data_IF_270619441854
#
_entry.id   IF_270619441854
#
_cell.length_a   1.000
_cell.length_b   1.000
_cell.length_c   1.000
_cell.angle_alpha   90.00
_cell.angle_beta   90.00
_cell.angle_gamma   90.00
#
_symmetry.space_group_name_H-M   'P 1'
#
loop_
_entity.id
_entity.type
_entity.pdbx_description
1 polymer ?
#
# COMPACT_ATOMS: atom_id res chain seq x y z
N UNK A 1 4.34 -13.36 -2.27
CA UNK A 1 4.41 -12.11 -1.75
C UNK A 1 4.06 -12.08 -0.62
N UNK A 2 3.95 -10.63 0.32
CA UNK A 2 2.98 -10.41 0.92
C UNK A 2 2.82 -8.94 0.98
N UNK A 3 1.33 -8.66 1.72
CA UNK A 3 0.78 -7.23 1.54
C UNK A 3 1.91 -6.53 1.60
N UNK A 4 2.08 -4.91 1.25
CA UNK A 4 2.99 -3.87 1.46
C UNK A 4 2.68 -3.24 2.27
N UNK A 5 1.10 -3.21 2.59
CA UNK A 5 0.52 -2.13 3.43
C UNK A 5 -0.13 -3.15 4.48
N UNK A 6 -0.46 -2.73 5.89
CA UNK A 6 -1.12 -3.13 6.93
C UNK A 6 -2.60 -2.91 6.83
N UNK A 7 -3.96 -3.26 6.11
CA UNK A 7 -5.18 -2.62 5.91
C UNK A 7 -5.92 -3.19 6.45
N UNK A 8 -7.14 -2.84 6.85
CA UNK A 8 -8.29 -2.52 7.42
C UNK A 8 -9.37 -3.44 7.08
N UNK A 9 -9.52 -4.54 6.95
CA UNK A 9 -10.62 -5.50 6.41
C UNK A 9 -9.87 -5.63 5.35
N UNK A 10 -8.32 -6.26 5.55
CA UNK A 10 -7.26 -6.86 4.64
C UNK A 10 -7.66 -8.23 4.18
N UNK A 11 -8.02 -8.77 2.55
CA UNK A 11 -8.49 -9.53 2.28
C UNK A 11 -7.20 -11.31 2.97
N UNK A 12 -6.55 -11.22 3.50
CA UNK A 12 -5.38 -12.15 4.41
C UNK A 12 -6.04 -12.85 4.77
N UNK A 13 -6.70 -12.90 5.54
CA UNK A 13 -7.85 -14.02 6.39
C UNK A 13 -8.91 -14.49 5.62
N UNK A 14 -9.07 -14.11 4.42
CA UNK A 14 -10.12 -14.83 3.33
C UNK A 14 -9.91 -15.29 2.53
N UNK A 15 -8.07 -15.24 2.07
CA UNK A 15 -7.23 -15.94 0.74
C UNK A 15 -7.65 -17.25 0.40
N UNK A 16 -7.44 -18.20 1.68
CA UNK A 16 -7.51 -19.38 1.56
C UNK A 16 -9.20 -19.21 0.94
N UNK A 17 -9.95 -18.94 1.67
CA UNK A 17 -11.32 -19.39 0.90
C UNK A 17 -11.65 -19.12 -0.56
N UNK A 18 -11.05 -17.25 -1.05
CA UNK A 18 -11.40 -17.00 -2.13
C UNK A 18 -10.54 -17.99 -3.11
N UNK A 19 -9.61 -18.26 -2.63
CA UNK A 19 -8.36 -19.09 -3.56
C UNK A 19 -9.29 -20.13 -4.21
N UNK A 20 -9.87 -21.19 -3.15
CA UNK A 20 -10.88 -22.63 -3.38
C UNK A 20 -11.86 -21.99 -4.14
N UNK A 21 -12.33 -20.58 -4.56
CA UNK A 21 -13.85 -20.25 -5.16
C UNK A 21 -13.04 -19.73 -6.88
N UNK A 22 -11.61 -19.87 -7.05
CA UNK A 22 -11.32 -19.66 -8.51
C UNK A 22 -11.35 -20.68 -9.41
N UNK A 23 -12.14 -20.65 -10.53
CA UNK A 23 -12.62 -21.42 -12.17
C UNK A 23 -11.28 -22.34 -12.45
N UNK A 24 -11.33 -23.30 -12.05
CA UNK A 24 -10.55 -24.43 -12.61
C UNK A 24 -9.21 -24.06 -13.84
N UNK A 25 -10.02 -23.13 -14.66
CA UNK A 25 -9.51 -22.31 -15.97
C UNK A 25 -8.14 -21.67 -15.68
N UNK A 26 -8.60 -20.82 -14.20
CA UNK A 26 -7.27 -20.26 -14.13
C UNK A 26 -5.77 -21.57 -14.13
N UNK A 27 -5.65 -22.38 -13.79
CA UNK A 27 -4.31 -22.68 -13.56
C UNK A 27 -3.87 -23.26 -15.21
N UNK A 28 -4.97 -23.51 -16.28
CA UNK A 28 -4.54 -24.07 -18.12
C UNK A 28 -5.10 -22.64 -18.62
N UNK A 29 -5.63 -21.91 -18.63
CA UNK A 29 -5.69 -20.97 -19.96
C UNK A 29 -5.35 -19.47 -19.41
N UNK A 30 -4.93 -18.79 -20.00
CA UNK A 30 -4.87 -17.18 -20.53
C UNK A 30 -5.67 -16.41 -19.84
N UNK A 31 -6.03 -15.56 -18.25
CA UNK A 31 -7.05 -14.92 -18.04
C UNK A 31 -6.44 -13.64 -17.39
N UNK A 32 -7.35 -12.87 -17.00
CA UNK A 32 -7.24 -11.25 -16.83
C UNK A 32 -8.46 -11.73 -15.40
N UNK A 33 -7.41 -11.29 -14.28
CA UNK A 33 -8.05 -10.55 -13.22
C UNK A 33 -8.12 -9.37 -12.53
N UNK A 34 -9.40 -9.25 -12.29
CA UNK A 34 -10.01 -7.57 -11.96
C UNK A 34 -10.22 -7.76 -10.40
N UNK A 35 -9.75 -6.87 -9.90
CA UNK A 35 -9.85 -6.63 -8.35
C UNK A 35 -10.28 -5.32 -7.80
N UNK A 36 -11.52 -5.39 -7.83
CA UNK A 36 -12.04 -3.72 -8.04
C UNK A 36 -11.73 -2.86 -6.47
N UNK A 37 -11.46 -4.06 -5.41
CA UNK A 37 -11.03 -3.37 -4.08
C UNK A 37 -10.17 -4.33 -3.46
N UNK A 38 -8.89 -3.54 -3.89
CA UNK A 38 -7.53 -4.55 -3.63
C UNK A 38 -6.97 -4.23 -2.51
N UNK A 39 -7.31 -3.13 -1.87
CA UNK A 39 -6.85 -3.01 -0.35
C UNK A 39 -5.73 -2.95 0.02
N UNK A 40 -4.68 -4.23 0.16
CA UNK A 40 -3.04 -4.12 0.85
C UNK A 40 -3.21 -5.18 -0.52
N UNK A 41 -3.69 -5.83 -1.14
CA UNK A 41 -3.41 -6.18 -2.45
C UNK A 41 -2.89 -8.08 -1.85
N UNK A 42 -3.68 -8.56 -0.98
CA UNK A 42 -3.56 -9.79 -1.05
C UNK A 42 -3.84 -10.84 -2.04
N UNK A 43 -5.42 -10.69 -2.52
CA UNK A 43 -5.37 -11.78 -3.36
C UNK A 43 -4.40 -11.22 -4.58
N UNK A 44 -4.31 -10.02 -4.96
CA UNK A 44 -3.78 -9.39 -6.12
C UNK A 44 -1.93 -10.14 -6.18
N UNK A 45 -1.41 -9.88 -5.10
CA UNK A 45 -0.08 -10.50 -4.86
C UNK A 45 0.39 -12.22 -4.76
N UNK A 46 -0.88 -12.57 -4.02
CA UNK A 46 -1.11 -13.92 -4.07
C UNK A 46 -1.09 -14.88 -6.06
N UNK A 47 -1.90 -13.78 -6.51
CA UNK A 47 -2.22 -14.32 -8.20
C UNK A 47 -1.13 -14.43 -9.26
N UNK A 48 -0.29 -13.25 -8.38
CA UNK A 48 0.60 -13.00 -9.61
C UNK A 48 1.70 -13.91 -9.27
N UNK A 49 2.15 -14.55 -7.61
CA UNK A 49 2.85 -15.45 -7.44
C UNK A 49 2.90 -17.03 -7.50
N UNK A 50 1.31 -17.48 -7.88
CA UNK A 50 1.12 -18.79 -8.21
C UNK A 50 -0.18 -18.82 -9.27
N UNK A 51 -0.90 -17.78 -10.00
CA UNK A 51 -1.19 -18.16 -11.16
C UNK A 51 -0.63 -17.96 -12.49
N UNK A 52 0.43 -19.10 -13.09
CA UNK A 52 1.50 -18.80 -14.53
C UNK A 52 0.16 -18.33 -15.81
N UNK A 53 -1.21 -18.45 -15.80
CA UNK A 53 -1.60 -17.70 -16.26
C UNK A 53 -2.29 -16.65 -16.66
N UNK A 54 -1.48 -15.65 -15.51
CA UNK A 54 -2.77 -14.55 -15.03
C UNK A 54 -1.82 -13.96 -16.24
N UNK A 55 -2.39 -13.18 -17.36
CA UNK A 55 -2.39 -12.52 -18.42
C UNK A 55 -2.14 -10.54 -17.70
N UNK A 56 -3.03 -10.77 -17.73
CA UNK A 56 -3.43 -9.00 -16.85
C UNK A 56 -4.03 -8.63 -15.36
N UNK A 57 -3.66 -7.62 -14.78
CA UNK A 57 -4.30 -7.48 -13.86
C UNK A 57 -4.93 -6.57 -13.52
N UNK A 58 -5.59 -6.12 -13.28
CA UNK A 58 -6.79 -4.91 -13.27
C UNK A 58 -6.94 -4.63 -11.95
N UNK A 59 -6.12 -3.81 -10.91
CA UNK A 59 -6.96 -3.64 -9.79
C UNK A 59 -7.45 -1.78 -9.70
N UNK A 60 -8.20 -2.02 -8.47
CA UNK A 60 -8.70 -0.89 -8.08
C UNK A 60 -9.06 -0.68 -6.71
N UNK A 61 -9.03 1.18 -6.24
CA UNK A 61 -9.56 1.10 -5.04
C UNK A 61 -10.18 2.46 -4.72
N UNK A 62 -11.35 2.42 -3.79
CA UNK A 62 -11.50 3.76 -3.56
C UNK A 62 -10.91 4.88 -2.55
N UNK A 63 -9.50 4.45 -2.16
CA UNK A 63 -8.53 5.21 -2.10
C UNK A 63 -7.34 5.48 -3.06
N UNK A 64 -7.36 6.74 -2.80
CA UNK A 64 -6.45 7.09 -3.74
C UNK A 64 -5.34 6.81 -3.91
N UNK A 65 -4.86 7.10 -1.80
CA UNK A 65 -2.92 6.83 -1.37
C UNK A 65 -2.67 5.32 -1.80
N UNK A 66 -3.77 4.50 -1.82
CA UNK A 66 -3.41 3.13 -2.08
C UNK A 66 -3.17 3.28 -3.45
N UNK A 67 -3.82 3.72 -4.47
CA UNK A 67 -3.61 3.85 -6.01
C UNK A 67 -2.53 4.56 -6.55
N UNK A 68 -2.47 5.30 -5.61
CA UNK A 68 -0.86 6.57 -5.77
C UNK A 68 0.45 5.30 -5.43
N UNK A 69 0.26 4.43 -4.73
CA UNK A 69 1.68 3.11 -4.04
C UNK A 69 1.35 2.50 -5.15
N UNK A 70 0.44 1.42 -5.43
CA UNK A 70 0.34 1.01 -7.00
C UNK A 70 1.22 1.48 -8.64
N UNK A 71 0.82 2.87 -8.40
CA UNK A 71 1.27 3.42 -10.04
C UNK A 71 2.51 3.92 -9.40
N UNK A 72 3.20 3.82 -8.42
CA UNK A 72 4.57 4.57 -8.27
C UNK A 72 5.37 3.06 -8.14
N UNK A 73 4.72 1.92 -7.96
CA UNK A 73 5.34 0.53 -7.99
C UNK A 73 5.47 0.29 -9.58
N UNK A 74 4.65 0.38 -10.05
CA UNK A 74 5.06 0.20 -11.66
C UNK A 74 5.36 0.98 -12.47
N UNK A 75 5.04 2.15 -12.26
CA UNK A 75 5.95 4.05 -13.29
C UNK A 75 7.50 3.71 -12.84
N UNK A 76 7.47 4.07 -11.47
CA UNK A 76 8.64 4.58 -10.68
C UNK A 76 9.69 3.52 -9.25
N UNK A 77 9.40 2.47 -9.62
CA UNK A 77 9.77 1.21 -8.31
C UNK A 77 11.33 1.92 -8.18
N UNK A 78 11.88 2.65 -8.51
CA UNK A 78 13.46 2.49 -8.00
C UNK A 78 13.04 4.35 -7.13
N UNK A 79 12.83 4.96 -7.32
CA UNK A 79 12.51 6.50 -7.08
C UNK A 79 11.47 5.97 -5.86
N UNK A 80 10.22 5.32 -6.07
CA UNK A 80 9.93 4.68 -4.11
C UNK A 80 10.99 3.90 -3.55
N UNK A 81 11.72 3.35 -3.97
CA UNK A 81 12.53 2.08 -2.80
C UNK A 81 13.23 3.61 -2.43
N UNK A 82 14.39 4.31 -3.06
CA UNK A 82 15.03 5.21 -2.64
C UNK A 82 14.74 6.48 -1.49
N UNK A 83 13.25 6.97 -1.83
CA UNK A 83 12.69 8.05 -0.88
C UNK A 83 12.06 6.98 0.38
N UNK A 84 11.62 5.81 0.83
CA UNK A 84 11.68 4.64 1.54
C UNK A 84 13.10 4.20 2.29
N UNK A 85 14.05 4.40 1.28
CA UNK A 85 15.09 4.13 2.37
C UNK A 85 15.69 5.81 2.58
N UNK A 86 15.81 6.53 2.13
CA UNK A 86 16.11 7.76 3.03
C UNK A 86 14.81 8.02 4.08
N UNK A 87 13.64 7.63 3.98
CA UNK A 87 12.89 7.61 5.34
C UNK A 87 13.09 6.99 6.14
N UNK A 88 13.58 5.64 6.34
CA UNK A 88 13.71 4.24 7.20
C UNK A 88 15.50 4.91 7.65
N UNK A 89 16.15 5.26 7.00
CA UNK A 89 17.53 5.76 7.76
C UNK A 89 17.33 7.07 8.30
N UNK A 90 16.85 7.69 7.87
CA UNK A 90 16.65 9.23 9.18
C UNK A 90 15.50 8.14 10.11
N UNK A 91 15.08 7.92 10.12
CA UNK A 91 14.05 7.35 11.44
C UNK A 91 15.23 6.33 11.76
N UNK A 92 15.40 5.68 11.37
CA UNK A 92 16.64 4.72 12.49
C UNK A 92 17.90 5.38 13.12
N UNK A 93 18.13 6.27 12.87
CA UNK A 93 19.01 7.24 13.65
C UNK A 93 18.24 8.06 14.57
N UNK A 94 17.29 7.53 14.95
CA UNK A 94 16.42 8.23 15.70
C UNK A 94 16.23 6.98 16.93
N UNK A 95 16.96 7.72 18.60
CA UNK A 95 17.27 6.29 19.28
C UNK A 95 16.19 6.34 20.11
N UNK A 96 15.06 7.53 20.29
CA UNK A 96 14.23 7.69 21.75
C UNK A 96 12.50 7.67 20.88
N UNK A 97 11.64 7.49 21.77
CA UNK A 97 10.61 7.69 21.64
C UNK A 97 10.36 9.33 21.01
N UNK A 98 10.89 10.47 22.12
CA UNK A 98 10.62 11.38 22.36
C UNK A 98 11.54 12.21 21.19
N UNK A 99 12.32 11.74 20.13
CA UNK A 99 12.57 11.97 18.69
C UNK A 99 12.47 11.67 18.03
N UNK A 100 11.38 10.56 17.84
CA UNK A 100 10.79 9.51 16.78
C UNK A 100 9.25 10.31 16.39
N UNK A 101 8.97 10.99 17.67
CA UNK A 101 7.21 11.76 17.55
C UNK A 101 7.41 13.04 16.90
N UNK A 102 8.39 13.64 17.00
CA UNK A 102 8.14 14.90 16.30
C UNK A 102 8.41 14.93 14.75
N UNK A 103 9.77 13.73 14.56
CA UNK A 103 9.48 12.87 12.95
C UNK A 103 8.46 12.93 12.46
N UNK A 104 7.55 11.34 13.03
CA UNK A 104 6.38 11.34 12.75
C UNK A 104 5.63 12.34 12.05
N UNK A 105 5.14 13.01 13.26
CA UNK A 105 4.15 14.40 12.89
C UNK A 105 4.67 15.56 11.85
N UNK A 106 6.03 15.32 11.60
CA UNK A 106 6.57 16.42 10.44
C UNK A 106 5.92 15.68 9.40
N UNK A 107 6.68 13.96 9.17
CA UNK A 107 6.27 13.72 7.70
C UNK A 107 4.51 13.19 7.51
N UNK A 108 3.68 13.10 8.94
CA UNK A 108 2.13 13.47 8.22
C UNK A 108 1.71 14.38 8.06
N UNK A 109 2.60 15.88 8.66
CA UNK A 109 2.14 17.41 8.11
C UNK A 109 2.26 17.38 6.63
N UNK A 110 3.60 16.65 6.42
CA UNK A 110 4.26 16.84 5.05
C UNK A 110 2.51 15.92 4.32
N UNK A 111 2.39 14.82 4.85
CA UNK A 111 1.49 14.00 3.63
C UNK A 111 0.43 14.68 3.69
N UNK A 112 -0.19 15.63 4.86
CA UNK A 112 -1.25 15.98 4.79
C UNK A 112 -1.40 17.31 3.66
N UNK A 113 -0.31 18.04 4.13
CA UNK A 113 0.03 18.97 2.75
C UNK A 113 -1.14 18.86 1.35
N UNK A 114 -0.24 17.25 0.64
CA UNK A 114 -1.25 17.09 -0.53
C UNK A 114 -0.37 17.38 -2.04
N UNK A 115 1.28 18.52 -1.44
CA UNK A 115 1.43 19.07 -2.47
C UNK A 115 2.53 18.36 -2.87
N UNK A 116 2.60 17.16 -2.43
CA UNK A 116 3.86 16.02 -3.13
C UNK A 116 3.65 16.05 -4.65
N UNK A 117 4.52 15.13 -5.46
CA UNK A 117 4.13 14.36 -6.21
C UNK A 117 3.53 12.96 -5.86
N UNK A 118 3.29 12.30 -7.19
CA UNK A 118 2.74 10.86 -5.99
C UNK A 118 3.75 9.88 -5.63
N UNK A 119 4.91 9.47 -5.84
CA UNK A 119 5.94 8.90 -5.92
C UNK A 119 6.45 9.30 -4.02
N UNK A 120 6.76 10.77 -4.00
CA UNK A 120 6.97 11.35 -2.56
C UNK A 120 5.41 10.94 -1.58
N UNK A 121 3.93 11.34 -1.77
CA UNK A 121 3.17 10.98 -1.14
C UNK A 121 2.93 9.35 -1.11
N UNK A 122 3.44 8.64 -2.27
CA UNK A 122 3.13 6.91 -1.93
C UNK A 122 4.62 6.34 -0.80
N UNK A 123 5.55 6.95 -1.20
CA UNK A 123 6.59 7.16 0.38
C UNK A 123 5.99 6.84 1.39
N UNK A 124 5.42 8.24 1.60
CA UNK A 124 5.01 9.09 2.86
C UNK A 124 4.37 8.08 3.64
N UNK A 125 2.75 7.77 2.43
CA UNK A 125 2.00 6.71 2.92
C UNK A 125 2.25 5.53 3.91
N UNK A 126 3.12 4.72 2.86
CA UNK A 126 3.82 3.64 3.17
C UNK A 126 4.41 3.40 4.93
N UNK A 127 5.25 4.97 4.73
CA UNK A 127 6.47 5.29 6.12
C UNK A 127 5.21 5.21 7.45
N UNK A 128 4.36 6.17 7.08
CA UNK A 128 3.08 6.35 7.91
C UNK A 128 2.53 5.18 8.32
N UNK A 129 2.15 3.92 7.63
CA UNK A 129 1.23 3.34 7.87
C UNK A 129 2.33 2.31 8.66
N UNK A 130 3.61 1.74 8.28
CA UNK A 130 4.60 1.18 8.99
C UNK A 130 4.83 1.48 10.35
N UNK A 131 5.37 2.99 10.54
CA UNK A 131 5.55 3.62 11.64
C UNK A 131 4.47 3.76 12.62
N UNK A 132 3.31 4.21 11.95
CA UNK A 132 1.93 4.32 12.83
C UNK A 132 1.71 3.56 13.82
N UNK A 133 1.26 3.58 15.22
CA UNK A 133 0.56 3.01 16.03
C UNK A 133 -0.31 2.11 16.06
N UNK A 134 0.37 0.47 15.36
CA UNK A 134 -0.67 -1.00 14.94
C UNK A 134 -1.04 -1.03 13.51
N UNK A 135 -0.12 -0.21 12.71
CA UNK A 135 -0.24 -0.01 11.13
C UNK A 135 -1.23 0.51 10.86
N UNK A 136 -2.04 0.97 11.60
CA UNK A 136 -3.56 1.59 10.75
C UNK A 136 -3.03 2.71 10.29
N UNK A 137 -3.98 2.78 9.02
CA UNK A 137 -3.70 4.34 8.82
C UNK A 137 -4.98 5.04 9.08
N UNK A 138 -5.69 5.84 9.74
CA UNK A 138 -6.53 6.60 10.02
C UNK A 138 -6.42 7.72 9.15
N UNK A 139 -7.62 7.93 8.40
CA UNK A 139 -7.64 9.22 8.01
C UNK A 139 -8.62 10.45 9.22
N UNK A 140 -8.32 11.52 9.62
CA UNK A 140 -8.97 11.95 10.51
C UNK A 140 -10.20 12.90 9.80
N UNK A 141 -11.14 12.17 10.31
CA UNK A 141 -12.61 12.88 9.02
C UNK A 141 -12.82 14.30 9.66
N UNK A 142 -12.23 14.80 10.70
CA UNK A 142 -12.19 16.09 11.01
C UNK A 142 -11.60 16.92 10.10
N UNK A 143 -10.66 16.68 8.94
CA UNK A 143 -9.81 17.53 8.00
C UNK A 143 -10.75 17.49 6.77
N UNK A 144 -11.70 16.36 6.65
CA UNK A 144 -12.84 16.30 5.58
C UNK A 144 -13.63 17.54 5.70
N UNK A 145 -13.41 18.07 6.34
CA UNK A 145 -14.79 19.61 6.71
C UNK A 145 -14.20 20.55 6.14
N UNK A 146 -13.33 20.86 5.23
CA UNK A 146 -12.05 22.24 5.38
C UNK A 146 -12.62 22.39 3.74
N UNK A 147 -13.39 22.55 3.16
CA UNK A 147 -13.48 23.15 2.01
C UNK A 147 -14.60 24.46 1.62
#
# INVERSE_FOLDING_TARGET
MKPILKWAGGKSQLLSEIISRFPPYVQTQDFCLIEPFVGGGAVSFWALDNLPHLKRLIINDNNADLIHVYQSIQKNPQQLINQLNQLQSAYDELTTLDEKKPFFYAKRSLFNSRENDITIQASLFIFLNKAGFNGLYRVNLSLIHIS
#
